data_IF_042545238408
#
_entry.id   IF_042545238408
#
_cell.length_a   1.000
_cell.length_b   1.000
_cell.length_c   1.000
_cell.angle_alpha   90.00
_cell.angle_beta   90.00
_cell.angle_gamma   90.00
#
_symmetry.space_group_name_H-M   'P 1'
#
loop_
_entity.id
_entity.type
_entity.pdbx_description
1 polymer ?
#
# COMPACT_ATOMS: atom_id res chain seq x y z
N UNK A 1 1.42 -2.64 -20.31
CA UNK A 1 2.41 -3.18 -19.40
C UNK A 1 3.53 -2.70 -18.82
N UNK A 2 3.40 -2.30 -17.44
CA UNK A 2 4.39 -1.67 -16.96
C UNK A 2 5.28 -2.99 -16.09
N UNK A 3 6.08 -3.12 -15.49
CA UNK A 3 7.40 -3.60 -14.43
C UNK A 3 6.64 -4.94 -13.89
N UNK A 4 5.84 -4.30 -12.56
CA UNK A 4 5.46 -4.98 -11.83
C UNK A 4 4.06 -5.60 -12.50
N UNK A 5 3.47 -5.38 -13.43
CA UNK A 5 2.55 -6.30 -14.41
C UNK A 5 3.06 -7.27 -14.78
N UNK A 6 4.65 -7.17 -15.37
CA UNK A 6 5.28 -8.18 -15.65
C UNK A 6 5.78 -9.26 -14.71
N UNK A 7 6.17 -8.54 -13.47
CA UNK A 7 6.44 -9.47 -12.67
C UNK A 7 5.13 -9.94 -12.06
N UNK A 8 4.22 -9.74 -11.80
CA UNK A 8 2.96 -10.49 -11.36
C UNK A 8 2.46 -11.64 -12.13
N UNK A 9 2.73 -11.49 -13.63
CA UNK A 9 2.53 -12.53 -14.65
C UNK A 9 3.38 -13.50 -14.46
N UNK A 10 4.77 -13.18 -14.08
CA UNK A 10 5.66 -14.09 -14.19
C UNK A 10 5.68 -15.14 -13.38
N UNK A 11 5.97 -14.13 -11.78
CA UNK A 11 5.81 -14.79 -10.62
C UNK A 11 4.86 -14.85 -9.56
N UNK A 12 3.24 -14.54 -9.99
CA UNK A 12 2.45 -14.44 -9.52
C UNK A 12 1.69 -15.75 -9.38
N UNK A 13 0.90 -15.97 -8.16
CA UNK A 13 -0.13 -17.52 -8.40
C UNK A 13 -1.23 -16.78 -7.65
N UNK A 14 -2.50 -17.11 -8.89
CA UNK A 14 -4.20 -17.14 -8.02
C UNK A 14 -4.65 -18.17 -7.77
N UNK A 15 -4.79 -18.07 -6.58
CA UNK A 15 -5.17 -19.27 -5.50
C UNK A 15 -6.51 -19.72 -4.99
N UNK A 16 -7.18 -20.26 -4.95
CA UNK A 16 -8.94 -20.28 -4.79
C UNK A 16 -9.20 -19.12 -4.20
N UNK A 17 -10.70 -18.68 -4.41
CA UNK A 17 -11.00 -17.57 -4.19
C UNK A 17 -10.47 -16.51 -4.61
N UNK A 18 -9.84 -16.13 -5.42
CA UNK A 18 -9.38 -15.48 -6.44
C UNK A 18 -8.22 -14.37 -5.29
N UNK A 19 -7.32 -15.79 -4.93
CA UNK A 19 -6.12 -14.68 -3.86
C UNK A 19 -5.03 -14.56 -4.57
N UNK A 20 -4.35 -13.62 -4.84
CA UNK A 20 -3.25 -13.06 -5.46
C UNK A 20 -2.10 -13.89 -4.83
N UNK A 21 -1.46 -14.61 -4.58
CA UNK A 21 0.11 -14.65 -4.11
C UNK A 21 1.02 -14.08 -4.67
N UNK A 22 1.78 -13.13 -4.31
CA UNK A 22 3.32 -12.14 -4.91
C UNK A 22 4.24 -12.65 -3.73
N UNK A 23 4.15 -13.34 -2.90
CA UNK A 23 5.10 -13.58 -1.93
C UNK A 23 6.60 -13.93 -2.16
N UNK A 24 6.79 -14.46 -3.17
CA UNK A 24 8.15 -14.34 -3.61
C UNK A 24 8.94 -13.02 -3.77
N UNK A 25 7.86 -11.95 -3.93
CA UNK A 25 8.97 -10.89 -4.10
C UNK A 25 8.45 -9.20 -3.42
N UNK A 26 7.24 -9.46 -3.21
CA UNK A 26 6.96 -8.32 -2.19
C UNK A 26 6.24 -8.69 -0.64
N UNK A 27 5.67 -9.67 -0.47
CA UNK A 27 5.71 -9.61 0.94
C UNK A 27 5.71 -10.62 1.71
N UNK A 28 6.64 -11.92 1.50
CA UNK A 28 7.45 -12.94 2.18
C UNK A 28 8.85 -12.93 1.98
N UNK A 29 9.02 -12.71 0.37
CA UNK A 29 10.71 -12.26 0.00
C UNK A 29 10.69 -11.21 -0.20
N UNK A 30 11.62 -10.22 -0.08
CA UNK A 30 12.00 -9.09 -0.58
C UNK A 30 12.77 -9.02 -2.33
N UNK A 31 12.24 -8.90 -3.36
CA UNK A 31 13.18 -8.81 -4.11
C UNK A 31 13.54 -6.91 -4.23
N UNK A 32 14.62 -7.17 -3.88
CA UNK A 32 15.13 -5.91 -4.11
C UNK A 32 15.82 -4.93 -5.13
N UNK A 33 15.34 -5.42 -6.42
CA UNK A 33 15.26 -5.00 -7.38
C UNK A 33 13.78 -4.34 -7.57
N UNK A 34 13.10 -5.57 -7.44
CA UNK A 34 11.44 -5.11 -7.51
C UNK A 34 10.68 -3.72 -6.61
N UNK A 35 11.59 -4.03 -5.42
CA UNK A 35 11.28 -2.73 -4.45
C UNK A 35 11.64 -1.06 -5.04
N UNK A 36 12.94 -1.66 -5.96
CA UNK A 36 13.52 -0.40 -6.22
C UNK A 36 13.12 0.40 -7.47
N UNK A 37 12.60 -0.69 -8.17
CA UNK A 37 11.81 0.22 -9.21
C UNK A 37 10.30 0.66 -9.00
N UNK A 38 9.38 -0.01 -7.99
CA UNK A 38 8.68 0.58 -6.92
C UNK A 38 8.86 2.10 -6.65
N UNK A 39 9.44 2.13 -6.21
CA UNK A 39 10.43 3.14 -5.17
C UNK A 39 10.17 4.26 -5.63
N UNK A 40 11.31 3.76 -7.14
CA UNK A 40 11.50 4.80 -8.65
C UNK A 40 10.19 5.24 -8.93
N UNK A 41 9.82 4.41 -9.34
CA UNK A 41 7.61 4.41 -10.30
C UNK A 41 7.29 5.43 -9.16
N UNK A 42 6.83 5.22 -7.88
CA UNK A 42 6.06 6.17 -6.89
C UNK A 42 7.10 7.50 -7.02
N UNK A 43 8.32 7.54 -6.51
CA UNK A 43 9.30 8.97 -7.01
C UNK A 43 8.55 9.60 -8.18
N UNK A 44 8.59 9.35 -9.40
CA UNK A 44 8.36 9.45 -10.52
C UNK A 44 7.02 10.07 -10.96
N UNK A 45 5.92 9.32 -10.22
CA UNK A 45 4.64 10.06 -10.17
C UNK A 45 4.16 10.82 -8.97
N UNK A 46 4.99 11.24 -8.16
CA UNK A 46 4.89 12.58 -6.64
C UNK A 46 6.16 12.87 -7.20
N UNK A 47 6.69 13.57 -7.80
CA UNK A 47 7.80 14.38 -8.02
C UNK A 47 7.07 15.85 -8.67
N UNK A 48 5.93 16.23 -8.56
CA UNK A 48 5.39 17.85 -8.61
C UNK A 48 4.95 18.13 -7.17
N UNK A 49 4.71 16.88 -5.86
CA UNK A 49 4.05 17.42 -5.00
C UNK A 49 5.01 17.62 -3.34
N UNK A 50 5.18 18.29 -2.89
CA UNK A 50 5.94 18.38 -1.34
C UNK A 50 5.73 17.25 -0.70
N UNK A 51 6.99 16.85 0.31
CA UNK A 51 6.64 15.39 0.71
C UNK A 51 8.03 15.94 1.99
N UNK A 52 7.66 15.85 3.37
CA UNK A 52 8.81 15.58 3.98
C UNK A 52 8.89 14.51 5.23
N UNK A 53 7.64 13.56 4.77
CA UNK A 53 7.41 12.37 5.89
C UNK A 53 6.96 11.61 5.10
N UNK A 54 7.04 9.92 4.98
CA UNK A 54 6.53 9.14 4.63
C UNK A 54 5.72 7.78 5.56
N UNK A 55 4.47 7.82 5.95
CA UNK A 55 4.03 7.32 6.95
C UNK A 55 3.21 5.53 5.20
N UNK A 56 3.50 4.45 6.76
CA UNK A 56 3.06 3.62 5.95
C UNK A 56 2.08 2.47 7.19
N UNK A 57 1.75 1.18 6.99
CA UNK A 57 1.53 0.37 8.03
C UNK A 57 2.42 -0.93 7.72
N UNK A 58 2.64 -1.72 8.91
CA UNK A 58 3.14 -2.71 9.48
C UNK A 58 2.49 -3.88 8.51
N UNK A 59 2.96 -5.09 7.88
CA UNK A 59 4.77 -5.29 7.78
C UNK A 59 5.32 -4.93 6.18
N UNK A 60 4.01 -5.13 5.26
CA UNK A 60 4.91 -4.92 4.01
C UNK A 60 5.27 -3.76 3.41
N UNK A 61 4.12 -2.44 3.91
CA UNK A 61 4.81 -1.61 3.33
C UNK A 61 5.99 -0.49 3.60
N UNK A 62 6.40 -1.20 4.51
CA UNK A 62 7.81 -0.30 5.53
C UNK A 62 9.33 -1.30 4.61
N UNK A 63 9.25 -1.91 3.73
CA UNK A 63 10.03 -2.07 2.60
C UNK A 63 10.21 -1.14 1.73
N UNK A 64 8.80 -0.98 1.19
CA UNK A 64 8.75 -0.28 -0.62
C UNK A 64 8.85 1.41 0.29
N UNK A 65 8.83 1.44 1.85
CA UNK A 65 8.53 2.83 2.36
C UNK A 65 10.07 3.31 2.28
N UNK A 66 10.36 2.44 2.70
CA UNK A 66 12.43 2.93 3.44
C UNK A 66 12.77 3.00 2.17
N UNK A 67 12.69 2.29 0.72
CA UNK A 67 13.25 2.45 -0.29
C UNK A 67 13.10 3.56 -0.81
N UNK A 68 11.52 4.04 -0.69
CA UNK A 68 11.30 5.18 -1.10
C UNK A 68 11.94 6.60 -0.33
N UNK A 69 11.76 6.50 0.89
CA UNK A 69 12.32 7.48 2.23
C UNK A 69 13.91 7.99 1.29
N UNK A 70 14.77 6.94 1.38
CA UNK A 70 16.22 6.74 0.86
C UNK A 70 16.26 8.29 -0.57
N UNK A 71 15.00 8.34 -1.30
CA UNK A 71 15.03 8.85 -2.77
C UNK A 71 14.74 9.99 -2.44
N UNK A 72 13.82 10.32 -1.33
CA UNK A 72 12.98 11.51 -0.75
C UNK A 72 14.26 12.14 0.25
N UNK A 73 15.02 11.72 0.59
CA UNK A 73 15.33 12.05 2.07
C UNK A 73 14.69 12.54 3.25
N UNK A 74 13.92 11.99 3.52
CA UNK A 74 12.91 11.68 4.55
C UNK A 74 12.64 10.86 5.29
N UNK A 75 12.18 11.21 6.52
CA UNK A 75 11.89 10.00 7.48
C UNK A 75 10.72 9.21 7.18
N UNK A 76 10.47 7.49 7.63
CA UNK A 76 9.68 6.98 7.63
C UNK A 76 8.93 6.85 8.86
N UNK A 77 7.59 6.89 8.91
CA UNK A 77 6.87 6.39 10.33
C UNK A 77 6.28 5.07 9.79
N UNK A 78 5.86 4.58 10.53
CA UNK A 78 5.25 2.95 10.52
C UNK A 78 4.23 2.83 11.64
N UNK A 79 2.68 2.45 11.41
CA UNK A 79 1.74 2.63 12.21
C UNK A 79 2.00 1.10 12.50
N UNK A 80 1.83 0.33 13.98
CA UNK A 80 1.48 -0.63 14.23
C UNK A 80 0.07 -0.89 14.44
N UNK A 81 -0.40 -2.48 14.64
CA UNK A 81 -1.88 -2.95 14.59
C UNK A 81 -1.31 -3.90 15.91
N UNK A 82 -2.31 -3.69 16.46
CA UNK A 82 -2.72 -4.55 17.61
C UNK A 82 -2.96 -3.75 18.92
N UNK A 83 -2.96 -4.64 20.29
CA UNK A 83 -3.22 -3.90 21.43
C UNK A 83 -1.74 -2.99 21.76
N UNK A 84 -1.72 -1.75 22.09
CA UNK A 84 -0.31 -1.54 22.67
C UNK A 84 -0.01 -2.13 23.70
N UNK A 85 0.34 -2.52 24.53
CA UNK A 85 1.01 -3.35 25.59
C UNK A 85 1.97 -1.54 26.76
N UNK A 86 2.05 -0.83 25.40
CA UNK A 86 2.54 0.49 26.54
C UNK A 86 1.01 1.26 26.37
N UNK A 87 0.63 1.37 27.63
CA UNK A 87 -0.39 2.56 28.14
C UNK A 87 0.39 3.95 28.08
N UNK A 88 0.58 4.47 27.08
CA UNK A 88 0.89 5.73 26.53
C UNK A 88 0.04 6.64 25.94
N UNK A 89 -1.13 7.82 26.75
CA UNK A 89 -2.02 8.08 26.33
C UNK A 89 -1.49 9.17 25.35
N UNK A 90 0.11 8.97 24.83
CA UNK A 90 0.32 10.00 24.08
C UNK A 90 0.43 9.02 22.18
N UNK A 91 -0.49 8.76 21.93
CA UNK A 91 -0.55 8.18 20.77
C UNK A 91 -1.83 8.85 20.07
N UNK A 92 -1.83 8.66 18.54
CA UNK A 92 -2.96 8.93 17.36
C UNK A 92 -3.59 7.37 17.05
N UNK A 93 -4.55 6.83 17.06
CA UNK A 93 -5.50 6.28 17.18
C UNK A 93 -6.19 5.70 16.06
N UNK A 94 -6.61 4.53 15.37
CA UNK A 94 -7.65 4.26 14.21
C UNK A 94 -7.79 2.77 14.35
N UNK A 95 -8.71 2.60 13.36
CA UNK A 95 -9.20 0.98 13.32
C UNK A 95 -9.60 0.43 11.90
N UNK A 96 -8.73 -0.15 11.77
CA UNK A 96 -9.03 -1.35 10.57
C UNK A 96 -9.23 -2.73 10.70
N UNK A 97 -10.58 -2.41 9.65
CA UNK A 97 -11.05 -4.12 9.70
C UNK A 97 -9.99 -4.79 8.63
N UNK A 98 -10.25 -6.11 9.65
CA UNK A 98 -9.39 -6.84 8.70
C UNK A 98 -10.22 -7.80 7.82
N UNK A 99 -10.62 -8.31 6.72
CA UNK A 99 -10.88 -8.98 6.04
C UNK A 99 -10.74 -10.33 6.07
N UNK A 100 -9.56 -10.82 6.04
CA UNK A 100 -8.59 -11.91 5.83
C UNK A 100 -8.53 -12.28 7.61
N UNK A 101 -8.50 -11.98 8.35
CA UNK A 101 -8.64 -11.99 9.60
C UNK A 101 -9.91 -11.75 10.67
N UNK A 102 -10.87 -11.13 10.01
CA UNK A 102 -12.71 -10.75 10.30
C UNK A 102 -12.95 -10.00 11.59
N UNK A 103 -11.73 -9.32 11.90
CA UNK A 103 -11.54 -9.04 13.30
C UNK A 103 -11.05 -7.08 12.87
N UNK A 104 -11.62 -6.56 13.53
CA UNK A 104 -11.28 -5.32 14.07
C UNK A 104 -9.89 -5.37 14.13
N UNK A 105 -8.50 -4.19 14.00
CA UNK A 105 -7.74 -3.97 14.44
C UNK A 105 -7.52 -2.53 14.93
N UNK A 106 -6.73 -2.18 16.13
CA UNK A 106 -6.54 -1.01 15.94
C UNK A 106 -4.86 -0.94 15.52
N UNK A 107 -4.69 0.41 14.71
CA UNK A 107 -3.76 1.29 14.45
C UNK A 107 -3.18 2.26 15.00
N UNK A 108 -2.35 2.54 15.54
CA UNK A 108 -1.58 3.30 15.94
C UNK A 108 -0.53 4.01 15.40
N UNK A 109 -0.08 5.31 15.61
CA UNK A 109 1.34 6.28 15.77
C UNK A 109 1.60 6.71 16.76
N UNK A 110 2.81 6.95 17.57
CA UNK A 110 3.15 7.82 18.57
C UNK A 110 3.23 8.97 18.09
N UNK A 111 2.58 9.87 18.83
CA UNK A 111 2.83 11.42 18.68
C UNK A 111 3.55 12.22 18.21
N UNK A 112 5.30 11.88 18.96
CA UNK A 112 6.00 12.50 18.86
C UNK A 112 6.75 12.06 17.43
N UNK A 113 6.15 11.32 16.71
CA UNK A 113 6.61 10.78 15.20
C UNK A 113 5.73 11.77 14.60
N UNK A 114 4.66 12.28 14.37
CA UNK A 114 3.49 12.76 13.88
C UNK A 114 3.54 14.48 14.04
N UNK A 115 3.81 15.08 13.52
CA UNK A 115 3.67 17.25 13.58
C UNK A 115 2.21 17.30 12.38
N UNK A 116 1.68 18.59 13.15
CA UNK A 116 0.87 19.09 11.97
C UNK A 116 1.60 19.98 10.82
N UNK A 117 3.21 20.18 10.95
CA UNK A 117 3.54 20.65 9.77
C UNK A 117 3.60 19.52 8.71
N UNK A 118 3.83 18.46 9.03
CA UNK A 118 4.37 17.33 8.00
C UNK A 118 3.45 17.49 6.21
N UNK A 119 4.12 16.77 5.54
CA UNK A 119 3.44 16.44 4.49
C UNK A 119 3.64 15.12 4.06
N UNK A 120 2.77 14.72 4.17
CA UNK A 120 2.74 12.93 4.79
C UNK A 120 2.48 12.29 2.75
N UNK A 121 3.08 11.32 2.45
CA UNK A 121 2.84 10.48 1.56
C UNK A 121 2.60 9.22 2.21
N UNK A 122 1.46 8.55 2.39
CA UNK A 122 1.03 7.17 2.33
C UNK A 122 1.17 6.26 1.66
N UNK A 123 2.26 5.28 1.93
CA UNK A 123 2.52 4.15 0.76
C UNK A 123 2.17 2.95 1.77
N UNK A 124 1.62 1.75 0.51
CA UNK A 124 1.12 0.50 0.86
C UNK A 124 1.46 -0.83 -0.28
N UNK A 125 1.64 -1.68 0.21
CA UNK A 125 1.97 -3.11 -0.69
C UNK A 125 0.43 -3.00 -1.77
N UNK A 126 -0.29 -3.42 -0.73
CA UNK A 126 -1.97 -3.39 -1.61
C UNK A 126 -2.82 -2.46 -0.66
N UNK A 127 -3.52 -2.36 -2.31
CA UNK A 127 -5.24 -1.08 -1.79
C UNK A 127 -6.09 -2.14 -2.08
N UNK A 128 -6.75 -2.20 -1.05
CA UNK A 128 -8.11 -3.67 -1.11
C UNK A 128 -9.74 -2.53 -0.83
N UNK A 129 -10.12 -2.92 0.29
CA UNK A 129 -10.92 -2.40 0.79
C UNK A 129 -10.98 -0.81 1.06
N UNK A 130 -10.12 -0.94 1.31
CA UNK A 130 -9.06 0.86 1.63
C UNK A 130 -8.70 0.86 2.99
N UNK A 131 -9.08 -0.37 4.03
CA UNK A 131 -9.55 0.50 5.36
C UNK A 131 -7.77 0.62 6.27
N UNK A 132 -6.89 0.05 5.79
CA UNK A 132 -5.62 0.46 6.41
C UNK A 132 -5.53 1.24 5.69
N UNK A 133 -5.49 2.13 4.45
CA UNK A 133 -5.44 3.68 4.28
C UNK A 133 -5.95 4.67 4.74
N UNK A 134 -7.60 4.30 5.24
CA UNK A 134 -8.34 5.26 5.43
C UNK A 134 -8.13 5.71 6.59
N UNK A 135 -7.65 4.38 7.95
CA UNK A 135 -6.93 4.21 9.07
C UNK A 135 -5.98 5.14 9.35
N UNK A 136 -4.58 4.95 8.38
CA UNK A 136 -3.57 6.01 8.34
C UNK A 136 -4.43 7.61 8.04
N UNK A 137 -4.92 7.76 7.02
CA UNK A 137 -5.70 8.71 6.50
C UNK A 137 -6.09 10.00 8.11
N UNK A 138 -6.83 9.01 8.87
CA UNK A 138 -7.49 9.48 9.87
C UNK A 138 -6.45 9.67 11.09
N UNK A 139 -5.40 8.97 11.14
CA UNK A 139 -4.19 9.29 12.01
C UNK A 139 -3.50 10.65 11.31
N UNK A 140 -3.48 10.90 10.51
CA UNK A 140 -2.83 12.31 9.93
C UNK A 140 -3.81 13.57 10.47
N UNK A 141 -4.83 13.00 10.02
CA UNK A 141 -6.02 13.99 10.56
C UNK A 141 -6.08 14.35 11.46
N UNK A 142 -5.88 13.32 13.27
CA UNK A 142 -5.78 13.12 14.61
C UNK A 142 -4.58 14.43 14.60
N UNK A 143 -3.46 14.49 14.00
CA UNK A 143 -2.44 15.26 14.01
C UNK A 143 -2.16 16.12 13.48
N UNK A 144 -2.76 17.01 12.79
CA UNK A 144 -3.19 18.17 12.45
C UNK A 144 -2.29 17.93 11.17
N UNK A 145 -1.36 16.73 10.64
CA UNK A 145 -0.85 16.85 9.55
C UNK A 145 -1.87 16.60 8.33
N UNK A 146 -0.92 17.12 6.58
CA UNK A 146 -1.52 17.05 5.62
C UNK A 146 -1.61 15.33 4.91
N UNK A 147 -2.20 14.62 4.44
CA UNK A 147 -1.88 13.25 3.37
C UNK A 147 -1.73 14.60 1.81
N UNK A 148 -0.31 14.54 1.09
CA UNK A 148 -0.05 14.86 0.31
C UNK A 148 -0.22 14.02 -0.69
N UNK A 149 -0.47 12.65 -1.08
CA UNK A 149 -0.49 11.63 -1.77
C UNK A 149 -0.70 10.33 -0.96
N UNK A 150 -0.94 9.43 -1.81
CA UNK A 150 -1.42 7.75 -1.45
C UNK A 150 -0.49 7.13 -2.50
N UNK A 151 0.63 6.23 -2.24
CA UNK A 151 1.00 5.20 -3.41
C UNK A 151 1.07 4.09 -3.33
N UNK A 152 0.14 3.09 -3.96
CA UNK A 152 0.20 2.11 -3.66
C UNK A 152 0.94 1.03 -4.90
N UNK A 153 1.78 -0.06 -4.37
CA UNK A 153 2.16 -0.79 -5.50
C UNK A 153 1.17 -1.60 -6.12
N UNK A 154 0.12 -2.60 -5.77
CA UNK A 154 -1.20 -3.09 -6.29
C UNK A 154 -2.13 -2.78 -5.84
N UNK A 155 -3.22 -2.32 -6.89
CA UNK A 155 -4.79 -1.93 -6.31
C UNK A 155 -5.52 -2.92 -6.86
N UNK A 156 -6.28 -3.70 -5.78
CA UNK A 156 -7.37 -4.68 -6.40
C UNK A 156 -8.62 -3.43 -6.73
N UNK A 157 -8.84 -3.52 -8.01
CA UNK A 157 -9.91 -2.74 -8.50
C UNK A 157 -10.92 -2.33 -8.79
N UNK A 158 -11.30 -4.01 -8.43
CA UNK A 158 -12.53 -4.59 -8.37
C UNK A 158 -13.16 -4.58 -6.69
N UNK A 159 -12.28 -3.84 -6.03
CA UNK A 159 -12.93 -3.85 -4.38
C UNK A 159 -12.81 -2.19 -4.26
N UNK A 160 -13.69 -1.64 -3.20
CA UNK A 160 -14.23 -0.33 -3.39
C UNK A 160 -13.17 0.55 -2.76
N UNK A 161 -11.51 0.17 -2.41
CA UNK A 161 -10.65 1.06 -1.63
C UNK A 161 -10.60 2.48 -2.74
N UNK A 162 -10.01 2.03 -4.02
CA UNK A 162 -9.67 2.92 -4.88
C UNK A 162 -10.13 3.82 -5.28
N UNK A 163 -11.88 3.44 -5.39
CA UNK A 163 -12.75 4.65 -5.87
C UNK A 163 -13.54 5.41 -4.67
N UNK A 164 -12.74 4.54 -3.08
CA UNK A 164 -13.57 5.42 -2.32
C UNK A 164 -12.59 6.47 -1.71
N UNK A 165 -11.20 6.77 -1.68
CA UNK A 165 -10.13 6.92 -1.92
C UNK A 165 -9.71 8.45 -3.08
N UNK A 166 -10.26 7.53 -4.25
CA UNK A 166 -10.58 8.80 -5.37
C UNK A 166 -11.67 10.44 -4.83
N UNK A 167 -12.30 9.51 -4.46
CA UNK A 167 -14.05 10.17 -4.30
C UNK A 167 -13.75 11.27 -3.19
N UNK A 168 -12.69 10.69 -2.51
CA UNK A 168 -12.45 11.94 -0.89
C UNK A 168 -11.47 13.00 -1.44
N UNK A 169 -11.04 13.10 -2.84
CA UNK A 169 -10.36 13.84 -3.49
C UNK A 169 -8.54 13.77 -3.28
N UNK A 170 -8.34 12.47 -2.54
CA UNK A 170 -6.87 11.68 -2.43
C UNK A 170 -6.40 11.40 -3.62
N UNK A 171 -5.01 12.48 -4.19
CA UNK A 171 -4.08 11.81 -5.14
C UNK A 171 -3.35 10.12 -4.91
N UNK A 172 -4.32 9.43 -5.56
CA UNK A 172 -3.51 7.70 -5.17
C UNK A 172 -3.20 7.65 -6.43
N UNK A 173 -2.31 7.06 -6.82
CA UNK A 173 -1.53 6.20 -7.50
C UNK A 173 -0.84 4.65 -7.15
N UNK A 174 -1.86 4.05 -7.93
CA UNK A 174 -1.36 2.90 -8.27
C UNK A 174 -0.40 1.92 -9.51
N UNK A 175 0.86 1.38 -8.86
CA UNK A 175 1.74 0.91 -9.93
C UNK A 175 0.48 -0.05 -10.99
N UNK A 176 0.42 -1.22 -10.20
CA UNK A 176 -0.39 -1.97 -10.77
C UNK A 176 -2.12 -2.17 -9.94
N UNK A 177 -2.70 -1.53 -11.13
CA UNK A 177 -4.54 -1.93 -11.02
C UNK A 177 -5.00 -3.02 -11.67
N UNK A 178 -5.51 -4.03 -10.90
CA UNK A 178 -5.84 -5.69 -11.27
C UNK A 178 -7.76 -5.31 -11.37
N UNK A 179 -8.02 -5.29 -12.30
CA UNK A 179 -9.67 -5.53 -12.60
C UNK A 179 -10.01 -6.70 -12.29
N UNK A 180 -9.51 -7.65 -13.03
CA UNK A 180 -10.00 -9.03 -12.64
C UNK A 180 -9.42 -10.37 -12.65
N UNK A 181 -9.51 -11.37 -12.19
CA UNK A 181 -8.55 -12.54 -11.64
C UNK A 181 -9.83 -13.82 -12.33
N UNK A 182 -9.00 -15.13 -11.97
CA UNK A 182 -9.89 -16.39 -12.41
C UNK A 182 -8.53 -16.60 -12.08
N UNK A 183 -9.14 -17.95 -10.80
CA UNK A 183 -8.03 -18.85 -10.36
C UNK A 183 -8.06 -19.99 -11.11
N UNK A 184 -9.36 -21.01 -11.86
CA UNK A 184 -9.25 -21.81 -12.62
C UNK A 184 -8.51 -21.78 -13.62
N UNK A 185 -8.78 -20.40 -14.69
CA UNK A 185 -7.54 -20.69 -15.87
C UNK A 185 -6.62 -19.62 -15.39
N UNK A 186 -6.16 -19.96 -14.36
CA UNK A 186 -5.01 -19.03 -14.18
C UNK A 186 -4.66 -17.20 -14.99
N UNK A 187 -5.70 -16.32 -15.06
CA UNK A 187 -5.79 -15.25 -16.18
C UNK A 187 -6.09 -13.95 -14.67
N UNK A 188 -5.56 -13.02 -15.34
CA UNK A 188 -5.52 -11.93 -14.40
C UNK A 188 -5.93 -10.69 -15.65
N UNK A 189 -6.61 -9.69 -15.66
CA UNK A 189 -7.13 -8.63 -16.09
C UNK A 189 -5.98 -6.81 -15.48
N UNK A 190 -5.24 -6.54 -15.94
CA UNK A 190 -5.01 -5.57 -15.37
C UNK A 190 -5.71 -4.30 -16.38
N UNK A 191 -5.54 -3.24 -15.49
CA UNK A 191 -6.34 -1.74 -16.17
C UNK A 191 -6.15 -1.29 -17.50
N UNK A 192 -7.26 -1.54 -18.06
CA UNK A 192 -6.43 -1.09 -20.17
C UNK A 192 -5.79 -1.94 -21.03
N UNK A 193 -5.82 -3.01 -19.88
CA UNK A 193 -5.22 -4.29 -20.71
C UNK A 193 -6.19 -5.52 -21.11
N UNK A 194 -6.11 -6.74 -22.11
CA UNK A 194 -6.64 -7.72 -22.53
C UNK A 194 -6.58 -8.72 -21.09
N UNK A 195 -7.12 -9.62 -21.12
CA UNK A 195 -7.09 -11.32 -19.91
C UNK A 195 -5.99 -11.36 -20.41
N UNK A 196 -4.80 -11.71 -19.50
CA UNK A 196 -3.93 -12.46 -19.46
C UNK A 196 -3.46 -13.62 -18.82
N UNK A 197 -3.05 -14.71 -19.42
CA UNK A 197 -2.39 -15.84 -18.61
C UNK A 197 -1.11 -15.56 -17.71
N UNK A 198 -1.20 -16.18 -16.15
CA UNK A 198 0.07 -16.05 -15.50
C UNK A 198 0.78 -17.18 -16.21
N UNK A 199 2.06 -16.88 -16.31
CA UNK A 199 3.10 -18.15 -16.22
C UNK A 199 3.17 -18.62 -15.17
N UNK A 200 2.96 -20.05 -15.37
CA UNK A 200 3.29 -20.97 -14.61
C UNK A 200 5.01 -21.53 -14.62
N UNK A 201 5.05 -21.23 -13.62
CA UNK A 201 7.16 -21.50 -13.52
C UNK A 201 7.02 -23.27 -13.34
N UNK A 202 7.18 -23.81 -14.06
CA UNK A 202 7.29 -25.32 -13.74
C UNK A 202 8.21 -25.74 -12.62
#
# INVERSE_FOLDING_TARGET
MNFLEEKILLDGTIKKGNILKIDSFLNHQIDIDIMRQIAYELKRRFRDIEINKILTIEASGIAIATLLSNLYDVPVVFAKKGESAIISEDKYESKAYSFTRKKMNDVFVSKPYLKATDKILIVDDFLADGQASLALIDIVHQSGAQVSGIGIAVEKGWQKGGNILRKMGFRLESIAIIEEMDWESQSIRFHNQPMLKLYQSR
#
